data_IF_021711504699
#
_entry.id   IF_021711504699
#
_cell.length_a   1.000
_cell.length_b   1.000
_cell.length_c   1.000
_cell.angle_alpha   90.00
_cell.angle_beta   90.00
_cell.angle_gamma   90.00
#
_symmetry.space_group_name_H-M   'P 1'
#
loop_
_entity.id
_entity.type
_entity.pdbx_description
1 polymer ?
#
# COMPACT_ATOMS: atom_id res chain seq x y z
N UNK A 1 -4.26 -7.22 -17.17
CA UNK A 1 -4.95 -6.84 -15.23
C UNK A 1 -3.10 -7.02 -15.05
N UNK A 2 -3.10 -5.47 -14.26
CA UNK A 2 -2.01 -5.27 -13.75
C UNK A 2 -2.11 -4.71 -12.06
N UNK A 3 -1.35 -5.36 -11.19
CA UNK A 3 -1.33 -5.38 -9.80
C UNK A 3 -0.74 -4.49 -9.37
N UNK A 4 -1.16 -2.91 -8.71
CA UNK A 4 0.37 -2.63 -8.22
C UNK A 4 -0.08 -2.68 -6.68
N UNK A 5 1.18 -2.83 -5.71
CA UNK A 5 0.93 -3.27 -4.47
C UNK A 5 2.33 -2.20 -3.76
N UNK A 6 1.96 -1.98 -2.30
CA UNK A 6 2.74 -0.55 -1.79
C UNK A 6 3.87 -1.55 -1.77
N UNK A 7 5.30 -0.52 -1.52
CA UNK A 7 6.71 -1.07 -0.99
C UNK A 7 6.21 -1.67 0.39
N UNK A 8 5.60 -1.09 1.08
CA UNK A 8 5.54 -1.63 2.56
C UNK A 8 5.08 -2.80 2.47
N UNK A 9 3.99 -3.25 1.71
CA UNK A 9 3.31 -5.09 1.55
C UNK A 9 4.43 -5.70 1.99
N UNK A 10 5.91 -5.61 1.05
CA UNK A 10 6.71 -6.71 0.87
C UNK A 10 7.36 -6.88 2.21
N UNK A 11 7.67 -5.50 2.85
CA UNK A 11 7.99 -5.23 4.13
C UNK A 11 7.57 -5.91 5.12
N UNK A 12 5.98 -5.63 5.35
CA UNK A 12 5.49 -6.04 6.62
C UNK A 12 5.04 -7.22 6.27
N UNK A 13 5.10 -8.14 5.09
CA UNK A 13 5.03 -9.38 4.81
C UNK A 13 6.04 -10.28 5.37
N UNK A 14 7.48 -9.91 5.19
CA UNK A 14 9.13 -10.31 5.81
C UNK A 14 9.05 -10.61 7.37
N UNK A 15 8.82 -8.93 8.26
CA UNK A 15 8.48 -9.08 9.21
C UNK A 15 7.59 -9.23 10.21
N UNK A 16 6.52 -9.98 9.18
CA UNK A 16 5.49 -11.08 9.86
C UNK A 16 6.09 -12.26 10.16
N UNK A 17 6.65 -12.89 8.95
CA UNK A 17 7.53 -14.07 8.93
C UNK A 17 8.34 -14.17 10.03
N UNK A 18 9.11 -13.30 9.85
CA UNK A 18 10.18 -13.56 11.10
C UNK A 18 9.29 -13.06 12.75
N UNK A 19 8.47 -12.60 12.72
CA UNK A 19 8.00 -12.53 13.92
C UNK A 19 7.28 -14.21 14.26
N UNK A 20 6.80 -14.74 13.00
CA UNK A 20 6.20 -16.00 13.43
C UNK A 20 7.30 -16.87 13.59
N UNK A 21 8.67 -16.78 12.86
CA UNK A 21 10.04 -17.86 13.26
C UNK A 21 10.18 -17.50 14.90
N UNK A 22 9.96 -16.51 15.10
CA UNK A 22 10.42 -16.09 16.88
C UNK A 22 9.36 -16.83 17.62
N UNK A 23 8.04 -17.02 17.20
CA UNK A 23 7.32 -17.50 18.07
C UNK A 23 6.94 -19.13 18.52
N UNK A 24 7.11 -19.18 16.98
CA UNK A 24 7.39 -21.28 16.66
C UNK A 24 9.01 -21.65 17.06
N UNK A 25 9.54 -20.97 17.64
CA UNK A 25 11.37 -21.32 18.29
C UNK A 25 10.90 -21.30 19.72
N UNK A 26 10.25 -20.38 19.90
CA UNK A 26 9.67 -19.84 21.47
C UNK A 26 8.93 -20.89 21.88
N UNK A 27 7.89 -21.54 21.11
CA UNK A 27 6.73 -22.85 21.41
C UNK A 27 7.88 -23.55 21.07
N UNK A 28 8.53 -24.30 20.60
CA UNK A 28 9.13 -25.61 20.42
C UNK A 28 10.16 -25.86 21.08
N UNK A 29 10.88 -24.58 21.98
CA UNK A 29 11.92 -24.52 23.34
C UNK A 29 11.21 -24.70 24.34
N UNK A 30 9.75 -24.46 24.60
CA UNK A 30 9.14 -24.48 25.77
C UNK A 30 8.44 -26.05 25.94
N UNK A 31 8.04 -26.71 24.52
CA UNK A 31 7.69 -28.27 24.76
C UNK A 31 9.04 -29.24 25.06
N UNK A 32 10.21 -28.53 24.73
CA UNK A 32 11.59 -29.28 24.55
C UNK A 32 11.89 -29.07 25.84
N UNK A 33 11.61 -28.71 26.91
CA UNK A 33 12.17 -27.77 28.07
C UNK A 33 13.41 -27.38 28.28
N UNK A 34 13.61 -26.18 27.02
CA UNK A 34 14.69 -25.62 26.88
C UNK A 34 15.37 -24.25 27.30
N UNK A 35 15.79 -24.05 27.98
CA UNK A 35 15.68 -22.44 28.18
C UNK A 35 15.17 -22.08 29.48
N UNK A 36 15.20 -20.77 30.01
CA UNK A 36 14.73 -20.25 31.29
C UNK A 36 13.07 -19.21 30.75
N UNK A 37 12.09 -20.10 31.44
CA UNK A 37 10.91 -19.83 31.61
C UNK A 37 10.34 -18.52 30.77
N UNK A 38 10.94 -17.38 31.51
CA UNK A 38 10.84 -15.89 31.12
C UNK A 38 10.94 -15.32 29.89
N UNK A 39 12.23 -15.99 29.36
CA UNK A 39 12.64 -15.64 28.58
C UNK A 39 11.73 -16.77 27.17
N UNK A 40 11.27 -17.96 27.09
CA UNK A 40 10.36 -18.38 26.65
C UNK A 40 9.08 -17.42 26.54
N UNK A 41 8.82 -17.23 27.64
CA UNK A 41 6.89 -16.09 27.58
C UNK A 41 7.42 -15.38 26.73
N UNK A 42 8.37 -14.64 27.04
CA UNK A 42 8.86 -13.16 26.19
C UNK A 42 8.89 -13.40 24.84
N UNK A 43 9.73 -14.82 24.50
CA UNK A 43 9.47 -14.84 22.86
C UNK A 43 8.14 -15.26 22.23
N UNK A 44 7.04 -15.88 23.04
CA UNK A 44 5.98 -16.31 22.62
C UNK A 44 4.98 -14.93 23.09
N UNK A 45 4.83 -14.29 23.80
CA UNK A 45 4.30 -12.79 23.63
C UNK A 45 4.55 -11.70 22.72
N UNK A 46 6.18 -11.64 22.29
CA UNK A 46 6.24 -10.67 21.63
C UNK A 46 6.28 -11.42 20.18
N UNK A 47 6.70 -12.66 19.72
CA UNK A 47 6.47 -12.97 18.26
C UNK A 47 5.21 -13.23 18.62
N UNK A 48 3.96 -13.41 18.69
CA UNK A 48 2.85 -13.45 18.88
C UNK A 48 1.97 -12.08 18.96
N UNK A 49 2.27 -11.17 19.66
CA UNK A 49 1.46 -10.02 19.62
C UNK A 49 2.13 -9.14 18.17
N UNK A 50 3.34 -8.99 18.42
CA UNK A 50 3.84 -8.10 16.92
C UNK A 50 3.77 -8.84 15.73
N UNK A 51 3.45 -10.22 15.20
CA UNK A 51 3.15 -11.38 14.17
C UNK A 51 1.74 -10.50 14.04
N UNK A 52 0.56 -10.83 14.93
CA UNK A 52 -0.71 -10.17 14.70
C UNK A 52 -0.50 -9.02 13.92
N UNK A 53 -0.10 -8.19 14.48
CA UNK A 53 -0.21 -6.43 14.29
C UNK A 53 0.50 -6.23 12.91
N UNK A 54 1.72 -6.91 12.75
CA UNK A 54 2.37 -6.90 11.31
C UNK A 54 1.51 -7.58 10.36
N UNK A 55 1.04 -8.70 10.85
CA UNK A 55 0.01 -9.74 9.56
C UNK A 55 -0.93 -9.14 9.48
N UNK A 56 -1.58 -7.97 10.44
CA UNK A 56 -3.14 -7.06 9.98
C UNK A 56 -2.49 -6.08 9.60
N UNK A 57 -1.05 -5.07 9.45
CA UNK A 57 -0.97 -4.47 8.73
C UNK A 57 -0.84 -5.14 7.18
N UNK A 58 -0.40 -6.41 6.61
CA UNK A 58 -0.03 -6.90 5.32
C UNK A 58 -1.73 -6.82 5.10
N UNK A 59 -2.27 -7.72 5.39
CA UNK A 59 -3.71 -7.31 5.27
C UNK A 59 -4.27 -6.23 4.65
N UNK A 60 -4.67 -5.65 5.51
CA UNK A 60 -4.87 -3.69 5.18
C UNK A 60 -4.07 -3.27 4.17
N UNK A 61 -2.81 -3.36 3.87
CA UNK A 61 -2.00 -3.10 2.82
C UNK A 61 -2.12 -3.70 1.41
N UNK A 62 -2.38 -4.69 1.75
CA UNK A 62 -2.64 -5.48 0.07
C UNK A 62 -3.98 -5.01 -0.47
N UNK A 63 -4.95 -4.97 0.68
CA UNK A 63 -6.03 -4.05 0.17
C UNK A 63 -6.01 -3.02 -0.59
N UNK A 64 -4.77 -2.20 -0.50
CA UNK A 64 -4.80 -0.71 -1.22
C UNK A 64 -4.11 -0.72 -2.23
N UNK A 65 -4.15 -1.96 -3.19
CA UNK A 65 -3.18 -1.87 -4.45
C UNK A 65 -4.43 -1.26 -5.20
N UNK A 66 -3.59 -1.09 -6.18
CA UNK A 66 -4.05 -0.17 -7.58
C UNK A 66 -4.25 -1.30 -8.79
N UNK A 67 -5.19 -0.98 -9.34
CA UNK A 67 -5.34 -2.25 -10.41
C UNK A 67 -5.63 -1.55 -11.60
N UNK A 68 -5.15 -1.86 -12.82
CA UNK A 68 -5.26 -1.10 -14.16
C UNK A 68 -5.86 -2.41 -14.84
N UNK A 69 -6.89 -2.48 -15.30
CA UNK A 69 -7.53 -3.41 -16.72
C UNK A 69 -6.93 -2.79 -17.95
N UNK A 70 -7.40 -3.32 -18.89
CA UNK A 70 -7.53 -2.89 -20.36
C UNK A 70 -7.79 -1.33 -20.37
N UNK A 71 -9.35 -1.14 -19.79
CA UNK A 71 -10.68 -0.28 -19.89
C UNK A 71 -10.66 0.42 -18.28
N UNK A 72 -10.44 0.25 -17.60
CA UNK A 72 -10.13 1.29 -16.05
C UNK A 72 -9.77 0.61 -15.02
N UNK A 73 -9.34 1.48 -14.32
CA UNK A 73 -8.37 1.89 -13.18
C UNK A 73 -9.25 2.14 -12.20
N UNK A 74 -8.87 0.79 -10.93
CA UNK A 74 -9.37 0.91 -10.04
C UNK A 74 -8.29 1.58 -8.71
N UNK A 75 -8.90 2.66 -8.04
CA UNK A 75 -7.58 3.01 -6.90
C UNK A 75 -7.88 2.86 -5.84
N UNK A 76 -7.26 2.37 -4.70
CA UNK A 76 -7.49 2.37 -3.43
C UNK A 76 -8.22 2.90 -2.87
N UNK A 77 -8.65 2.91 -1.12
CA UNK A 77 -9.35 3.40 -0.26
C UNK A 77 -8.56 4.56 0.02
N UNK A 78 -8.65 6.38 0.33
CA UNK A 78 -8.15 7.40 0.02
C UNK A 78 -7.70 8.09 -0.88
N UNK A 79 -8.01 8.05 -2.08
CA UNK A 79 -7.93 8.94 -2.99
C UNK A 79 -9.04 9.94 -2.89
N UNK A 80 -8.93 10.59 -3.45
CA UNK A 80 -10.06 12.27 -3.13
C UNK A 80 -10.71 12.24 -4.74
N UNK A 81 -11.69 12.39 -4.52
CA UNK A 81 -12.71 12.86 -5.15
C UNK A 81 -13.39 14.20 -5.39
N UNK A 82 -13.18 15.15 -5.85
CA UNK A 82 -13.42 16.55 -6.18
C UNK A 82 -12.90 17.33 -4.36
N UNK A 83 -11.87 17.00 -4.25
CA UNK A 83 -11.34 17.16 -2.71
C UNK A 83 -11.77 16.27 -1.41
N UNK A 84 -13.07 15.71 -1.66
CA UNK A 84 -13.60 14.69 -0.69
C UNK A 84 -12.76 13.23 -0.43
N UNK A 85 -11.92 12.98 0.63
CA UNK A 85 -11.83 11.32 1.17
C UNK A 85 -12.80 10.31 0.24
N UNK A 86 -12.51 9.52 -0.24
CA UNK A 86 -13.17 8.62 -0.25
C UNK A 86 -12.64 7.25 0.21
N UNK A 87 -13.66 6.67 0.98
CA UNK A 87 -13.17 5.30 1.93
C UNK A 87 -13.79 3.85 1.11
N UNK A 88 -13.69 4.15 -0.30
CA UNK A 88 -14.40 2.96 -0.81
C UNK A 88 -13.37 3.00 -1.75
N UNK A 89 -13.19 2.04 -2.93
CA UNK A 89 -12.27 1.39 -3.96
C UNK A 89 -13.31 2.29 -5.13
N UNK A 90 -12.22 3.19 -5.44
CA UNK A 90 -13.20 3.78 -6.72
C UNK A 90 -12.38 3.66 -8.17
N UNK A 91 -13.30 2.98 -9.14
CA UNK A 91 -12.94 2.53 -10.59
C UNK A 91 -13.55 3.74 -11.23
N UNK A 92 -12.42 4.13 -12.12
CA UNK A 92 -12.69 5.10 -13.41
C UNK A 92 -12.28 4.08 -14.66
N UNK A 93 -12.78 4.62 -15.61
CA UNK A 93 -12.70 4.08 -17.11
C UNK A 93 -12.08 4.94 -17.66
N UNK A 94 -10.64 4.05 -18.28
CA UNK A 94 -9.87 4.92 -18.95
C UNK A 94 -9.72 6.14 -19.59
N UNK A 95 -10.86 5.77 -20.68
CA UNK A 95 -11.59 6.71 -21.70
C UNK A 95 -12.17 7.93 -21.25
N UNK A 96 -12.70 8.19 -19.80
CA UNK A 96 -12.99 9.29 -19.13
C UNK A 96 -12.19 10.24 -18.62
N UNK A 97 -10.58 9.70 -18.72
CA UNK A 97 -9.50 11.08 -18.08
C UNK A 97 -9.72 11.94 -19.50
N UNK A 98 -9.95 12.78 -19.24
CA UNK A 98 -9.33 14.42 -20.09
C UNK A 98 -8.05 14.33 -20.15
N UNK A 99 -7.42 14.60 -18.53
CA UNK A 99 -6.36 15.02 -18.51
C UNK A 99 -5.76 14.75 -16.78
N UNK A 100 -4.24 14.62 -17.27
CA UNK A 100 -3.72 14.75 -15.42
C UNK A 100 -2.88 15.77 -15.55
N UNK A 101 -3.35 15.79 -14.47
CA UNK A 101 -1.71 17.00 -13.91
C UNK A 101 -1.81 16.53 -12.41
N UNK A 102 -0.17 16.77 -12.37
CA UNK A 102 0.95 16.86 -12.15
C UNK A 102 1.12 17.84 -10.88
N UNK A 103 1.51 17.79 -9.54
CA UNK A 103 1.48 18.62 -8.06
C UNK A 103 2.77 18.38 -7.45
N UNK A 104 3.79 18.70 -7.60
CA UNK A 104 5.03 18.62 -6.62
C UNK A 104 4.47 19.19 -5.07
N UNK A 105 4.50 18.38 -4.08
CA UNK A 105 4.57 19.11 -2.86
C UNK A 105 6.22 18.57 -2.17
N UNK A 106 6.79 19.30 -1.99
CA UNK A 106 7.81 19.13 -0.99
C UNK A 106 7.52 19.03 -0.20
N UNK A 107 7.95 17.82 0.79
CA UNK A 107 8.67 17.17 2.34
C UNK A 107 9.01 18.45 3.32
N UNK A 108 8.60 17.84 4.52
CA UNK A 108 9.34 18.85 5.10
C UNK A 108 10.70 17.96 5.45
N UNK A 109 11.27 17.11 4.76
CA UNK A 109 12.64 16.06 5.03
C UNK A 109 12.44 15.65 6.22
N UNK A 110 11.76 15.56 7.54
CA UNK A 110 11.81 15.13 8.73
C UNK A 110 10.97 13.60 8.69
N UNK A 111 9.85 13.89 8.78
CA UNK A 111 8.08 13.07 8.48
C UNK A 111 7.84 13.12 6.93
N UNK A 112 7.40 13.78 6.31
CA UNK A 112 6.66 14.01 5.23
C UNK A 112 8.03 13.89 3.99
N UNK A 113 8.17 13.30 3.13
CA UNK A 113 9.40 12.87 1.85
C UNK A 113 8.10 13.77 1.00
N UNK A 114 8.94 14.29 -0.18
CA UNK A 114 8.69 14.64 -1.48
C UNK A 114 7.94 14.17 -2.50
N UNK A 115 6.71 14.54 -2.55
CA UNK A 115 5.88 13.64 -3.13
C UNK A 115 4.86 14.00 -4.27
N UNK A 116 4.56 13.23 -5.50
CA UNK A 116 3.86 13.99 -6.37
C UNK A 116 2.63 14.09 -6.03
N UNK A 117 1.11 14.75 -6.20
CA UNK A 117 0.11 14.20 -6.55
C UNK A 117 -0.28 14.52 -7.58
N UNK A 118 -1.20 13.66 -7.82
CA UNK A 118 -1.50 13.56 -9.42
C UNK A 118 -3.15 13.94 -9.52
N UNK A 119 -3.48 14.63 -10.39
CA UNK A 119 -5.33 14.92 -10.19
C UNK A 119 -5.59 14.58 -12.04
N UNK A 120 -5.95 13.61 -11.85
CA UNK A 120 -7.16 13.02 -13.14
C UNK A 120 -8.02 13.91 -13.68
N UNK A 121 -8.68 14.87 -14.41
CA UNK A 121 -10.01 15.34 -14.86
C UNK A 121 -10.64 14.47 -15.55
N UNK A 122 -11.60 14.33 -15.30
CA UNK A 122 -12.86 13.64 -16.38
C UNK A 122 -13.67 14.55 -17.07
N UNK A 123 -14.00 13.66 -18.27
CA UNK A 123 -14.67 14.70 -18.80
C UNK A 123 -16.44 14.75 -18.03
N UNK A 124 -16.86 14.43 -17.16
CA UNK A 124 -17.94 15.18 -16.87
C UNK A 124 -17.44 16.20 -15.62
N UNK A 125 -16.15 16.70 -15.89
CA UNK A 125 -15.22 18.22 -14.81
C UNK A 125 -15.02 17.08 -13.19
N UNK A 126 -15.41 15.82 -12.96
CA UNK A 126 -14.87 15.10 -12.15
C UNK A 126 -13.29 15.18 -11.68
N UNK A 127 -12.86 15.46 -10.35
CA UNK A 127 -11.52 15.63 -10.22
C UNK A 127 -11.12 14.25 -9.51
N UNK A 128 -10.13 13.23 -9.71
CA UNK A 128 -9.88 12.36 -8.85
C UNK A 128 -8.28 12.82 -8.41
N UNK A 129 -7.48 12.80 -7.41
CA UNK A 129 -6.31 12.98 -6.87
C UNK A 129 -5.85 12.04 -6.09
N UNK A 130 -5.01 11.56 -6.25
CA UNK A 130 -3.95 10.61 -5.56
C UNK A 130 -2.62 10.70 -5.56
N UNK A 131 -1.95 9.76 -4.34
CA UNK A 131 -0.49 9.87 -4.71
C UNK A 131 0.16 8.44 -5.09
N UNK A 132 1.20 8.47 -5.85
CA UNK A 132 2.08 6.86 -6.19
C UNK A 132 2.89 6.43 -5.85
N UNK A 133 3.38 7.01 -4.50
CA UNK A 133 4.96 7.56 -4.05
C UNK A 133 4.96 6.14 -3.31
N UNK A 134 4.07 5.35 -2.58
CA UNK A 134 4.03 4.09 -1.73
C UNK A 134 4.43 2.95 -2.52
N UNK A 135 4.00 2.82 -4.32
CA UNK A 135 4.38 2.02 -5.15
C UNK A 135 5.36 1.84 -5.77
N UNK A 136 6.33 3.20 -5.97
CA UNK A 136 7.91 3.00 -6.14
C UNK A 136 7.94 3.90 -7.09
N UNK A 137 8.87 4.26 -7.75
CA UNK A 137 9.32 5.37 -8.71
C UNK A 137 9.44 4.58 -10.66
N UNK A 138 9.93 3.00 -10.52
CA UNK A 138 9.48 2.48 -11.45
C UNK A 138 7.14 1.83 -11.60
N UNK A 139 6.65 1.92 -10.83
CA UNK A 139 5.56 1.51 -11.05
C UNK A 139 4.69 3.06 -11.12
N UNK A 140 5.50 4.14 -10.53
CA UNK A 140 5.17 5.24 -10.63
C UNK A 140 5.03 5.47 -12.41
N UNK A 141 6.03 5.41 -12.88
CA UNK A 141 6.10 5.70 -14.44
C UNK A 141 5.11 4.86 -15.35
N UNK A 142 4.93 3.72 -14.67
CA UNK A 142 4.12 2.46 -15.90
C UNK A 142 2.65 2.86 -15.53
N UNK A 143 2.47 3.67 -14.43
CA UNK A 143 1.10 3.70 -14.37
C UNK A 143 0.96 4.82 -15.13
N UNK A 144 1.62 6.35 -14.90
CA UNK A 144 1.60 7.20 -15.97
C UNK A 144 1.61 7.28 -17.28
N UNK A 145 2.21 6.24 -17.53
CA UNK A 145 2.65 5.63 -19.15
C UNK A 145 0.81 5.43 -19.65
N UNK A 146 0.45 4.55 -19.06
CA UNK A 146 -0.18 4.10 -18.62
C UNK A 146 -1.99 4.54 -19.05
N UNK A 147 -1.80 5.66 -18.10
CA UNK A 147 -2.53 6.53 -18.26
C UNK A 147 -2.58 7.87 -19.24
N UNK A 148 -1.14 8.18 -19.42
CA UNK A 148 -1.39 8.88 -20.73
C UNK A 148 -1.56 8.36 -22.14
N UNK A 149 -0.99 7.09 -22.30
CA UNK A 149 -1.66 6.49 -23.40
C UNK A 149 -2.67 6.40 -23.49
N UNK A 150 -4.03 6.56 -22.64
CA UNK A 150 -5.58 6.36 -23.08
C UNK A 150 -5.93 7.75 -23.35
N UNK A 151 -5.48 9.06 -23.38
CA UNK A 151 -5.69 10.80 -23.07
C UNK A 151 -6.24 10.69 -24.60
N UNK A 152 -4.71 9.68 -25.84
CA UNK A 152 -4.41 10.42 -27.00
C UNK A 152 -5.61 9.60 -27.93
#
# INVERSE_FOLDING_TARGET
MKKYTSQATKWLMIVSLICGVVLLTGIIFAFAGIGNIGVLIGLILMGGLLGIIFFSCFIADKSRALIINADQITFPRGAKINGKTVFQKTTIQLKQIRSVEIKFQPGDGVIAKDSNFYTLRLNDGTRVTFTLYAYGKEAEKEILETIKSSIS
#
